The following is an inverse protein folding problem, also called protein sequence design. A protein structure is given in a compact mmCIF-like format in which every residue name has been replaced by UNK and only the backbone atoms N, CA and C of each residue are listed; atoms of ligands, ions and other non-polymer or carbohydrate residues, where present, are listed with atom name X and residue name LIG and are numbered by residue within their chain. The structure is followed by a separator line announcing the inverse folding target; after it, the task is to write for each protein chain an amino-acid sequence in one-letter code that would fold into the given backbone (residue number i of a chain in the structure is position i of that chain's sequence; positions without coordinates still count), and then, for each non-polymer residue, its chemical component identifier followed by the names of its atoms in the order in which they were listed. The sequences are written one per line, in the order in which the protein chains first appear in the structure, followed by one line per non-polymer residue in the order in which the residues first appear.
data_IF_943470796806
#
_entry.id   IF_943470796806
#
_cell.length_a   1.000
_cell.length_b   1.000
_cell.length_c   1.000
_cell.angle_alpha   90.00
_cell.angle_beta   90.00
_cell.angle_gamma   90.00
#
_symmetry.space_group_name_H-M   'P 1'
#
loop_
_entity.id
_entity.type
_entity.pdbx_description
1 polymer ?
#
# COMPACT_ATOMS: atom_id res chain seq x y z
N UNK A 1 11.40 -1.01 -21.74
CA UNK A 1 11.53 -1.41 -20.60
C UNK A 1 10.31 -1.41 -19.63
N UNK A 2 9.43 -0.35 -19.36
CA UNK A 2 8.14 -0.34 -18.35
C UNK A 2 6.71 -0.64 -19.07
N UNK A 3 6.31 -0.19 -20.68
CA UNK A 3 5.94 -0.96 -21.64
C UNK A 3 5.50 -2.05 -21.86
N UNK A 4 6.86 -2.74 -22.07
CA UNK A 4 6.92 -4.12 -22.19
C UNK A 4 6.54 -4.93 -20.52
N UNK A 5 6.64 -4.69 -19.59
CA UNK A 5 6.31 -5.41 -18.28
C UNK A 5 4.32 -5.18 -18.31
N UNK A 6 4.13 -4.13 -18.85
CA UNK A 6 2.64 -4.40 -19.37
C UNK A 6 2.14 -5.24 -20.28
N UNK A 7 2.68 -4.71 -21.29
CA UNK A 7 2.29 -5.96 -22.55
C UNK A 7 2.50 -7.32 -21.83
N UNK A 8 3.12 -7.91 -21.14
CA UNK A 8 3.68 -9.09 -20.41
C UNK A 8 2.35 -9.48 -19.31
N UNK A 9 1.90 -8.93 -18.83
CA UNK A 9 0.92 -8.78 -17.51
C UNK A 9 0.05 -9.16 -18.68
N UNK A 10 -0.24 -8.32 -19.65
CA UNK A 10 -1.98 -8.34 -20.83
C UNK A 10 -1.53 -9.61 -21.25
N UNK A 11 -0.68 -9.97 -21.59
CA UNK A 11 -0.82 -11.53 -22.40
C UNK A 11 -0.93 -12.74 -21.33
N UNK A 12 -0.83 -12.50 -20.05
CA UNK A 12 -0.98 -13.41 -18.89
C UNK A 12 -2.52 -13.78 -18.72
N UNK A 13 -3.57 -12.45 -19.47
CA UNK A 13 -4.68 -12.30 -19.02
C UNK A 13 -4.86 -12.19 -17.33
N UNK A 14 -3.82 -11.54 -16.93
CA UNK A 14 -3.73 -11.09 -15.04
C UNK A 14 -5.08 -9.79 -14.78
N UNK A 15 -5.83 -9.90 -14.42
CA UNK A 15 -6.65 -8.81 -13.97
C UNK A 15 -6.11 -8.09 -13.39
N UNK A 16 -6.05 -6.21 -13.90
CA UNK A 16 -5.53 -5.51 -12.99
C UNK A 16 -4.67 -5.18 -11.65
N UNK A 17 -6.19 -5.75 -11.04
CA UNK A 17 -6.22 -5.86 -9.30
C UNK A 17 -5.11 -6.70 -8.92
N UNK A 18 -4.87 -8.11 -10.33
CA UNK A 18 -3.66 -8.65 -9.46
C UNK A 18 -2.42 -7.83 -9.08
N UNK A 19 -2.21 -6.96 -10.06
CA UNK A 19 -0.87 -6.52 -10.02
C UNK A 19 -1.03 -5.25 -9.09
N UNK A 20 -1.89 -4.11 -8.86
CA UNK A 20 -1.89 -3.55 -7.34
C UNK A 20 -1.99 -4.82 -6.69
N UNK A 21 -2.33 -5.87 -6.11
CA UNK A 21 -2.25 -6.82 -5.00
C UNK A 21 -0.95 -7.43 -5.12
N UNK A 22 -0.04 -7.14 -5.78
CA UNK A 22 1.37 -7.82 -5.74
C UNK A 22 2.35 -6.29 -5.54
N UNK A 23 1.92 -5.25 -5.85
CA UNK A 23 2.74 -3.80 -5.50
C UNK A 23 2.18 -3.66 -3.96
N UNK A 24 1.29 -4.00 -3.67
CA UNK A 24 0.80 -3.84 -2.10
C UNK A 24 1.73 -4.71 -1.17
N UNK A 25 1.75 -5.74 -1.50
CA UNK A 25 2.37 -6.92 -0.76
C UNK A 25 3.69 -6.49 -1.32
N UNK A 26 4.42 -6.21 -2.29
CA UNK A 26 5.69 -5.60 -2.41
C UNK A 26 6.14 -4.51 -1.23
N UNK A 27 5.07 -3.28 -1.11
CA UNK A 27 4.74 -2.36 -0.22
C UNK A 27 5.43 -2.66 1.18
N UNK A 28 4.67 -3.65 1.39
CA UNK A 28 4.29 -4.41 3.05
C UNK A 28 5.07 -4.40 3.17
N UNK A 29 6.34 -5.62 2.20
CA UNK A 29 7.41 -5.78 2.48
C UNK A 29 8.78 -5.00 2.85
N UNK A 30 8.69 -3.62 1.66
CA UNK A 30 9.51 -3.04 1.90
C UNK A 30 9.17 -1.59 3.04
N UNK A 31 8.03 -1.47 3.51
CA UNK A 31 7.80 -1.64 4.84
C UNK A 31 8.29 -1.92 5.93
N UNK A 32 8.53 -2.66 6.11
CA UNK A 32 9.52 -3.22 7.06
C UNK A 32 11.29 -2.63 7.30
N UNK A 33 11.73 -2.19 6.04
CA UNK A 33 12.92 -2.07 5.66
C UNK A 33 13.52 -0.61 5.88
N UNK A 34 12.51 -0.16 5.26
CA UNK A 34 12.64 1.48 4.32
C UNK A 34 11.68 2.26 5.07
N UNK A 35 12.21 3.91 5.39
CA UNK A 35 11.48 4.67 5.77
C UNK A 35 10.01 5.00 4.91
N UNK A 36 8.95 5.80 4.79
CA UNK A 36 7.64 6.13 4.53
C UNK A 36 8.22 6.90 3.13
N UNK A 37 9.47 7.77 3.17
CA UNK A 37 9.36 8.96 2.57
C UNK A 37 10.51 8.38 1.52
N UNK A 38 11.50 7.62 2.06
CA UNK A 38 12.79 7.08 1.12
C UNK A 38 11.70 6.43 0.26
N UNK A 39 10.90 5.15 0.80
CA UNK A 39 10.52 4.01 -0.12
C UNK A 39 9.30 5.08 -1.47
N UNK A 40 8.50 5.82 -0.94
CA UNK A 40 7.72 6.43 -1.78
C UNK A 40 8.32 7.21 -3.15
N UNK A 41 9.50 7.75 -2.43
CA UNK A 41 10.24 8.77 -3.30
C UNK A 41 11.29 7.93 -4.41
N UNK A 42 11.35 7.03 -4.39
CA UNK A 42 11.82 5.17 -4.92
C UNK A 42 11.20 4.67 -5.68
N UNK A 43 9.82 4.38 -5.28
CA UNK A 43 8.70 3.24 -6.11
C UNK A 43 7.87 3.80 -6.99
N UNK A 44 7.51 5.51 -6.56
CA UNK A 44 6.56 5.87 -7.29
C UNK A 44 7.10 6.38 -8.61
N UNK A 45 8.01 6.65 -8.95
CA UNK A 45 8.46 6.94 -10.70
C UNK A 45 8.29 5.85 -11.66
N UNK A 46 8.70 4.47 -10.65
CA UNK A 46 8.47 3.09 -10.90
C UNK A 46 6.98 2.85 -11.74
N UNK A 47 6.21 2.59 -10.42
CA UNK A 47 4.62 2.11 -10.08
C UNK A 47 3.83 2.78 -10.71
N UNK A 48 4.01 4.31 -10.70
CA UNK A 48 2.65 4.91 -11.03
C UNK A 48 2.93 5.22 -12.61
N UNK A 49 3.85 4.95 -13.83
CA UNK A 49 3.32 5.32 -15.12
C UNK A 49 3.16 3.72 -15.87
N UNK A 50 3.48 2.57 -14.49
CA UNK A 50 3.12 1.20 -14.72
C UNK A 50 1.20 0.97 -14.57
N UNK A 51 0.59 1.61 -13.26
CA UNK A 51 -0.29 1.71 -13.02
C UNK A 51 -1.48 2.27 -13.93
N UNK A 52 -0.55 3.98 -14.63
CA UNK A 52 -1.41 4.74 -15.39
C UNK A 52 -1.24 3.86 -16.82
N UNK A 53 -1.09 2.83 -16.98
CA UNK A 53 -0.43 2.57 -18.46
C UNK A 53 -1.61 1.15 -18.42
N UNK A 54 -2.47 0.60 -17.46
CA UNK A 54 -3.08 -0.56 -17.45
C UNK A 54 -4.57 0.25 -17.50
N UNK A 55 -5.52 -0.22 -17.94
CA UNK A 55 -7.05 -0.10 -17.85
C UNK A 55 -7.85 -0.77 -16.58
N UNK A 56 -7.71 0.40 -15.81
CA UNK A 56 -8.88 -0.73 -14.18
C UNK A 56 -10.57 0.18 -14.78
N UNK A 57 -11.13 0.44 -15.65
CA UNK A 57 -12.24 1.15 -16.53
C UNK A 57 -12.60 2.02 -15.23
N UNK A 58 -11.85 3.11 -15.21
CA UNK A 58 -12.01 4.30 -14.50
C UNK A 58 -11.23 5.32 -14.93
N UNK A 59 -11.23 6.55 -14.76
CA UNK A 59 -10.71 7.90 -15.40
C UNK A 59 -9.33 7.61 -14.93
N UNK A 60 -8.83 8.10 -15.84
CA UNK A 60 -6.98 7.92 -15.43
C UNK A 60 -6.57 9.40 -14.18
N UNK A 61 -7.50 10.14 -14.01
CA UNK A 61 -7.61 11.18 -12.78
C UNK A 61 -7.81 10.20 -11.48
N UNK A 62 -8.98 8.81 -11.40
CA UNK A 62 -9.39 8.66 -10.40
C UNK A 62 -8.73 7.32 -9.97
N UNK A 63 -8.08 6.71 -11.05
CA UNK A 63 -6.46 5.61 -11.16
C UNK A 63 -5.78 6.32 -10.20
N UNK A 64 -5.36 7.34 -10.73
CA UNK A 64 -4.46 7.97 -9.57
C UNK A 64 -4.68 8.40 -8.40
N UNK A 65 -5.63 8.96 -8.50
CA UNK A 65 -6.54 9.39 -6.67
C UNK A 65 -6.15 8.10 -5.95
N UNK A 66 -6.53 7.25 -6.56
CA UNK A 66 -7.23 5.44 -5.59
C UNK A 66 -5.83 5.00 -5.77
N UNK A 67 -4.64 4.83 -6.56
CA UNK A 67 -3.61 4.47 -6.38
C UNK A 67 -2.68 4.92 -5.52
N UNK A 68 -2.31 6.59 -5.26
CA UNK A 68 -1.86 6.93 -4.60
C UNK A 68 -2.42 6.73 -2.81
N UNK A 69 -3.80 6.74 -2.81
CA UNK A 69 -4.46 6.42 -1.14
C UNK A 69 -3.83 5.09 -0.59
N UNK A 70 -3.52 3.92 -2.12
CA UNK A 70 -3.34 2.77 -1.86
C UNK A 70 -2.33 2.73 -1.19
N UNK A 71 -1.11 3.45 -1.95
CA UNK A 71 0.32 2.95 -1.44
C UNK A 71 0.37 3.52 -0.20
N UNK A 72 -0.10 5.42 -0.10
CA UNK A 72 0.14 5.99 1.28
C UNK A 72 -0.59 5.52 2.67
N UNK A 73 -1.80 4.45 2.41
CA UNK A 73 -2.04 3.57 3.34
C UNK A 73 -0.84 2.22 4.03
N UNK A 74 -0.42 2.01 2.21
CA UNK A 74 0.07 0.59 2.65
C UNK A 74 1.62 0.79 3.32
N UNK A 75 2.35 2.01 2.76
CA UNK A 75 3.39 2.42 3.58
C UNK A 75 2.84 2.17 4.90
N UNK A 76 2.03 3.22 5.63
CA UNK A 76 2.09 3.74 6.84
C UNK A 76 2.05 2.64 8.06
N UNK A 77 0.97 1.98 7.71
CA UNK A 77 1.03 0.64 8.30
C UNK A 77 2.10 -0.60 7.89
N UNK A 78 2.95 -0.72 6.93
CA UNK A 78 4.13 -1.51 6.59
C UNK A 78 5.31 -0.99 7.25
N UNK A 79 5.13 0.04 8.23
CA UNK A 79 6.04 0.14 9.46
C UNK A 79 5.83 -0.07 10.58
N UNK A 80 4.38 -0.30 10.48
CA UNK A 80 3.86 -0.54 11.76
C UNK A 80 3.96 -2.43 12.24
N UNK A 81 4.40 -3.05 10.81
CA UNK A 81 4.31 -4.62 10.68
C UNK A 81 5.14 -5.03 11.04
N UNK A 82 4.91 -6.06 11.69
CA UNK A 82 6.53 -7.03 11.73
C UNK A 82 6.80 -7.81 10.73
N UNK A 83 7.70 -7.27 10.24
CA UNK A 83 9.41 -7.95 10.68
C UNK A 83 10.33 -6.73 11.40
N UNK A 84 10.46 -5.84 11.27
CA UNK A 84 11.75 -5.09 11.69
C UNK A 84 10.47 -4.29 12.39
N UNK A 85 9.41 -3.53 12.07
CA UNK A 85 8.13 -2.39 12.55
C UNK A 85 8.67 -1.13 13.43
N UNK A 86 9.50 -0.53 12.34
CA UNK A 86 10.88 0.45 12.85
C UNK A 86 9.92 1.08 13.71
N UNK A 87 8.69 1.68 13.83
CA UNK A 87 7.81 2.09 14.37
C UNK A 87 7.76 1.96 16.37
N UNK A 88 7.50 0.93 16.38
CA UNK A 88 7.00 -0.19 17.50
C UNK A 88 8.68 0.03 18.23
N UNK A 89 9.40 -0.57 17.28
CA UNK A 89 11.03 -0.52 17.71
C UNK A 89 11.78 0.48 18.50
N UNK A 90 11.31 1.44 17.57
CA UNK A 90 11.53 3.06 18.34
C UNK A 90 10.60 2.95 19.33
N UNK A 91 9.67 3.47 19.70
CA UNK A 91 8.77 3.57 20.59
C UNK A 91 9.36 2.05 21.83
N UNK A 92 9.24 0.71 21.45
CA UNK A 92 9.81 0.25 22.23
C UNK A 92 11.37 0.18 22.95
N UNK A 93 11.99 1.18 22.44
CA UNK A 93 13.44 1.67 22.89
C UNK A 93 13.25 2.70 23.66
N UNK A 94 11.97 3.16 23.85
CA UNK A 94 11.73 4.32 24.86
C UNK A 94 11.35 3.82 25.94
N UNK A 95 10.23 2.89 26.25
CA UNK A 95 9.46 2.17 27.17
C UNK A 95 10.57 0.51 27.53
N UNK A 96 11.90 0.57 27.99
CA UNK A 96 12.27 -0.45 28.85
C UNK A 96 12.04 -1.73 29.28
N UNK A 97 10.93 -1.62 29.85
CA UNK A 97 10.04 -2.24 31.06
C UNK A 97 8.87 -2.80 30.29
N UNK A 98 8.71 -2.73 29.01
CA UNK A 98 8.11 -3.60 28.26
C UNK A 98 8.37 -4.91 26.91
N UNK A 99 7.98 -6.09 27.33
CA UNK A 99 8.74 -6.73 26.19
C UNK A 99 7.94 -6.80 25.30
N UNK A 100 8.92 -6.30 24.00
CA UNK A 100 8.13 -6.46 22.50
C UNK A 100 7.16 -7.08 21.76
N UNK A 101 7.07 -8.20 22.72
CA UNK A 101 5.87 -9.23 22.25
C UNK A 101 4.49 -8.76 22.99
N UNK A 102 4.58 -7.57 24.11
CA UNK A 102 3.77 -7.04 24.37
C UNK A 102 2.94 -5.98 23.58
N UNK A 103 3.92 -5.09 22.76
CA UNK A 103 3.71 -4.30 22.25
C UNK A 103 3.66 -4.53 20.56
N UNK A 104 3.77 -4.89 20.51
CA UNK A 104 3.52 -6.21 19.04
C UNK A 104 1.87 -6.65 19.06
N UNK A 105 1.20 -7.18 20.39
CA UNK A 105 0.39 -7.64 20.67
C UNK A 105 -0.61 -6.72 20.78
N UNK A 106 -0.23 -5.07 21.42
CA UNK A 106 -1.16 -3.92 21.29
C UNK A 106 -1.58 -3.26 19.75
N UNK A 107 -0.25 -3.38 19.10
CA UNK A 107 -0.28 -2.98 17.70
C UNK A 107 -1.44 -4.05 16.63
N UNK A 108 -1.29 -5.55 16.66
CA UNK A 108 -1.67 -5.92 15.87
C UNK A 108 -3.54 -5.81 15.75
N UNK A 109 -4.35 -5.75 16.20
CA UNK A 109 -5.67 -5.39 16.10
C UNK A 109 -5.86 -3.61 15.61
N UNK A 110 -4.97 -3.20 15.59
CA UNK A 110 -4.52 -1.83 14.24
C UNK A 110 -4.20 -2.47 13.12
N UNK A 111 -2.95 -3.05 12.85
CA UNK A 111 -2.69 -3.73 11.51
C UNK A 111 -3.60 -4.57 11.30
N UNK A 112 -4.86 -5.41 11.91
CA UNK A 112 -5.95 -6.51 11.05
C UNK A 112 -6.33 -5.10 10.80
N UNK A 113 -7.38 -4.08 11.65
CA UNK A 113 -8.28 -3.13 11.36
C UNK A 113 -7.58 -2.48 9.85
N UNK A 114 -6.51 -1.80 10.15
CA UNK A 114 -6.06 -1.13 8.43
C UNK A 114 -5.68 -2.40 7.36
N UNK A 115 -5.43 -2.95 7.33
CA UNK A 115 -5.70 -4.23 6.17
C UNK A 115 -6.74 -4.41 5.75
N UNK A 116 -7.69 -4.45 6.40
CA UNK A 116 -9.25 -4.96 6.51
C UNK A 116 -9.58 -3.84 5.35
N UNK A 117 -9.37 -2.60 6.10
CA UNK A 117 -9.77 -1.25 5.49
C UNK A 117 -9.20 -1.13 4.35
N UNK A 118 -7.84 -1.65 4.34
CA UNK A 118 -6.84 -1.61 2.60
C UNK A 118 -7.63 -2.58 1.30
N UNK A 119 -8.08 -3.88 1.95
CA UNK A 119 -8.66 -4.68 1.09
C UNK A 119 -10.02 -4.16 0.49
N UNK A 120 -10.97 -3.70 1.31
CA UNK A 120 -12.20 -3.25 1.30
C UNK A 120 -12.37 -2.23 0.10
N UNK A 121 -11.07 -1.18 0.20
CA UNK A 121 -10.74 0.11 -0.84
C UNK A 121 -10.08 -0.46 -2.05
N UNK A 122 -9.39 -1.82 -1.63
CA UNK A 122 -9.08 -2.41 -2.95
C UNK A 122 -9.97 -3.23 -3.52
N UNK A 123 -11.01 -3.59 -3.34
CA UNK A 123 -11.97 -4.52 -3.81
C UNK A 123 -13.06 -3.39 -4.45
N UNK A 124 -13.75 -2.55 -3.45
CA UNK A 124 -14.82 -1.50 -3.44
C UNK A 124 -14.15 0.13 -3.81
N UNK A 125 -13.16 0.36 -5.11
CA UNK A 125 -12.67 1.49 -5.47
C UNK A 125 -13.89 2.81 -5.07
N UNK A 126 -15.59 2.24 -5.57
CA UNK A 126 -16.63 3.30 -5.27
C UNK A 126 -16.50 3.83 -3.98
N UNK A 127 -15.88 3.30 -2.75
CA UNK A 127 -16.40 3.95 -1.41
C UNK A 127 -15.24 4.99 -1.68
N UNK A 128 -13.52 5.10 -1.87
CA UNK A 128 -12.96 5.89 -1.95
C UNK A 128 -13.17 6.82 -2.63
N UNK A 129 -13.63 6.91 -3.99
CA UNK A 129 -14.18 7.88 -4.91
C UNK A 129 -15.49 8.51 -4.80
N UNK A 130 -16.44 7.78 -3.76
CA UNK A 130 -17.62 8.34 -3.37
C UNK A 130 -17.07 10.20 -3.16
N UNK A 131 -16.41 10.02 -1.66
CA UNK A 131 -15.90 11.39 -1.18
C UNK A 131 -15.33 12.37 -2.31
N UNK A 132 -14.69 11.71 -3.45
CA UNK A 132 -14.17 13.13 -4.24
C UNK A 132 -15.28 13.34 -5.54
N UNK A 133 -16.00 12.52 -5.51
CA UNK A 133 -17.44 12.61 -6.51
C UNK A 133 -18.45 13.53 -6.03
N UNK A 134 -18.45 13.49 -4.59
CA UNK A 134 -19.30 14.30 -3.97
C UNK A 134 -19.17 15.77 -3.75
N UNK A 135 -17.44 16.18 -3.65
CA UNK A 135 -16.78 16.95 -3.81
C UNK A 135 -16.28 18.02 -4.93
N UNK A 136 -16.25 17.33 -5.83
CA UNK A 136 -15.76 17.55 -7.28
C UNK A 136 -17.17 17.69 -7.61
#
# INVERSE_FOLDING_TARGET
MPAQLAAVINSWGLAPLVVVTAIMLFYVVLGAVMDELSMILLTIPIFFPMIMGMDFGMSKEYTAIWFGIMVLMTVGFGMLAPPVGLNVYVVNGMAKDVPMSESYKGVMPFLISDTIRTTVLLLFPGISLFLVKYVS
#
